data_IF_554482135394
#
_entry.id   IF_554482135394
#
_cell.length_a   1.000
_cell.length_b   1.000
_cell.length_c   1.000
_cell.angle_alpha   90.00
_cell.angle_beta   90.00
_cell.angle_gamma   90.00
#
_symmetry.space_group_name_H-M   'P 1'
#
loop_
_entity.id
_entity.type
_entity.pdbx_description
1 polymer ?
#
# COMPACT_ATOMS: atom_id res chain seq x y z
N UNK A 1 -0.33 -4.56 -17.26
CA UNK A 1 0.86 -3.41 -16.64
C UNK A 1 1.44 -4.63 -16.00
N UNK A 2 2.81 -3.31 -16.72
CA UNK A 2 4.41 -3.95 -16.27
C UNK A 2 4.40 -4.12 -14.46
N UNK A 3 5.58 -4.23 -14.22
CA UNK A 3 5.93 -4.15 -13.08
C UNK A 3 4.91 -4.62 -12.05
N UNK A 4 5.03 -4.35 -10.29
CA UNK A 4 4.41 -4.66 -9.42
C UNK A 4 3.95 -4.05 -8.51
N UNK A 5 2.61 -4.22 -7.52
CA UNK A 5 2.56 -3.33 -6.52
C UNK A 5 2.90 -4.30 -5.11
N UNK A 6 3.60 -3.71 -3.89
CA UNK A 6 3.41 -4.08 -2.55
C UNK A 6 3.27 -3.37 -1.61
N UNK A 7 2.64 -3.64 -0.65
CA UNK A 7 1.96 -3.14 0.65
C UNK A 7 2.67 -3.41 1.74
N UNK A 8 3.15 -2.19 2.51
CA UNK A 8 3.84 -1.95 3.85
C UNK A 8 3.13 -1.40 4.76
N UNK A 9 2.83 -2.39 5.70
CA UNK A 9 1.55 -1.80 7.04
C UNK A 9 2.97 -1.16 7.99
N UNK A 10 3.46 -0.65 8.65
CA UNK A 10 4.01 -0.37 9.72
C UNK A 10 3.04 -0.13 10.67
N UNK A 11 3.76 -1.25 11.93
CA UNK A 11 3.22 -1.22 13.30
C UNK A 11 1.84 -1.16 13.18
N UNK A 12 0.65 -1.90 12.09
CA UNK A 12 -0.66 -1.77 12.26
C UNK A 12 -1.37 -2.40 13.72
N UNK A 13 -2.22 -1.95 14.29
CA UNK A 13 -2.79 -2.16 15.88
C UNK A 13 -3.86 -2.98 15.80
N UNK A 14 -4.42 -3.42 14.66
CA UNK A 14 -5.95 -4.35 14.32
C UNK A 14 -5.64 -5.50 13.51
N UNK A 15 -5.76 -6.55 14.08
CA UNK A 15 -5.38 -7.37 12.97
C UNK A 15 -6.25 -7.47 12.21
N UNK A 16 -8.16 -6.99 12.08
CA UNK A 16 -9.10 -7.04 11.24
C UNK A 16 -8.79 -5.73 9.90
N UNK A 17 -7.98 -4.97 10.32
CA UNK A 17 -6.86 -3.94 9.01
C UNK A 17 -6.34 -4.76 8.67
N UNK A 18 -5.05 -5.52 9.36
CA UNK A 18 -4.08 -6.48 8.37
C UNK A 18 -4.84 -7.49 7.59
N UNK A 19 -5.45 -8.31 8.04
CA UNK A 19 -6.34 -9.27 7.41
C UNK A 19 -7.06 -8.79 5.88
N UNK A 20 -7.74 -7.50 6.07
CA UNK A 20 -8.53 -6.51 4.96
C UNK A 20 -7.59 -6.04 4.20
N UNK A 21 -6.26 -5.92 4.72
CA UNK A 21 -5.64 -4.50 3.65
C UNK A 21 -4.56 -5.98 2.78
N UNK A 22 -4.66 -7.70 3.59
CA UNK A 22 -4.05 -8.24 2.44
C UNK A 22 -5.16 -9.12 1.49
N UNK A 23 -6.31 -9.22 1.91
CA UNK A 23 -7.32 -9.45 1.13
C UNK A 23 -7.25 -8.25 -0.34
N UNK A 24 -7.40 -7.04 -0.20
CA UNK A 24 -7.22 -6.07 -1.04
C UNK A 24 -5.73 -6.11 -1.58
N UNK A 25 -4.75 -6.58 -0.88
CA UNK A 25 -3.68 -6.86 -1.89
C UNK A 25 -4.02 -8.15 -2.99
N UNK A 26 -4.54 -9.65 -2.15
CA UNK A 26 -4.93 -10.32 -2.93
C UNK A 26 -5.41 -9.99 -4.20
N UNK A 27 -7.49 -9.13 -4.13
CA UNK A 27 -7.76 -8.86 -5.29
C UNK A 27 -7.12 -7.63 -6.47
N UNK A 28 -6.27 -7.38 -5.93
CA UNK A 28 -5.33 -6.07 -6.81
C UNK A 28 -4.11 -6.76 -7.83
N UNK A 29 -3.97 -8.02 -7.40
CA UNK A 29 -3.01 -8.66 -7.67
C UNK A 29 -1.26 -8.30 -7.15
N UNK A 30 -1.10 -7.58 -5.79
CA UNK A 30 -0.37 -7.02 -5.46
C UNK A 30 0.66 -8.71 -4.86
N UNK A 31 2.07 -8.39 -4.85
CA UNK A 31 2.92 -9.40 -4.91
C UNK A 31 3.40 -9.77 -3.79
N UNK A 32 3.23 -9.09 -2.50
CA UNK A 32 3.00 -9.07 -0.80
C UNK A 32 2.76 -7.83 -0.25
N UNK A 33 2.14 -8.80 1.03
CA UNK A 33 2.52 -7.48 2.16
C UNK A 33 3.28 -7.67 3.49
N UNK A 34 3.59 -7.12 3.74
CA UNK A 34 4.54 -6.76 4.89
C UNK A 34 3.72 -6.38 5.95
N UNK A 35 3.91 -6.56 7.41
CA UNK A 35 3.24 -6.02 8.27
C UNK A 35 4.53 -6.08 9.36
N UNK A 36 5.08 -4.96 10.25
CA UNK A 36 5.86 -4.49 10.88
C UNK A 36 5.09 -4.53 12.71
N UNK A 37 6.25 -4.80 13.65
CA UNK A 37 5.82 -4.70 14.77
C UNK A 37 5.09 -5.39 15.78
N UNK A 38 4.33 -6.35 15.48
CA UNK A 38 3.81 -7.58 15.72
C UNK A 38 2.69 -7.27 16.72
N UNK A 39 1.71 -6.13 17.08
CA UNK A 39 1.16 -5.62 18.29
C UNK A 39 -0.22 -6.10 17.48
N UNK A 40 -0.25 -6.34 16.49
CA UNK A 40 -1.83 -6.68 15.82
C UNK A 40 -2.53 -7.72 15.92
N UNK A 41 -1.77 -9.23 16.52
CA UNK A 41 -1.93 -10.39 17.19
C UNK A 41 -2.62 -11.20 15.86
N UNK A 42 -2.95 -12.90 16.12
CA UNK A 42 -3.56 -13.22 15.48
C UNK A 42 -5.06 -12.68 15.00
N UNK A 43 -5.32 -13.02 13.48
CA UNK A 43 -7.06 -12.14 13.79
C UNK A 43 -7.56 -12.70 12.54
N UNK A 44 -8.85 -13.17 12.56
CA UNK A 44 -9.93 -14.04 11.44
C UNK A 44 -10.36 -13.25 10.11
N UNK A 45 -9.68 -11.90 10.09
CA UNK A 45 -10.15 -11.43 9.10
C UNK A 45 -10.05 -12.01 7.43
N UNK A 46 -8.95 -12.38 7.46
CA UNK A 46 -9.09 -13.14 5.98
C UNK A 46 -9.94 -14.63 5.34
N UNK A 47 -11.16 -13.87 5.66
CA UNK A 47 -12.16 -14.99 5.19
C UNK A 47 -11.85 -16.06 4.02
N UNK A 48 -11.10 -15.39 2.64
CA UNK A 48 -10.59 -15.67 2.12
C UNK A 48 -9.12 -16.89 1.89
N UNK A 49 -8.55 -16.56 3.05
CA UNK A 49 -7.34 -16.81 3.68
C UNK A 49 -6.24 -16.95 2.24
N UNK A 50 -6.04 -15.51 2.15
CA UNK A 50 -5.19 -14.89 1.25
C UNK A 50 -3.99 -14.85 1.32
N UNK A 51 -3.48 -15.20 2.09
CA UNK A 51 -2.18 -15.76 3.21
C UNK A 51 -1.71 -16.85 2.63
N UNK A 52 -2.38 -17.80 2.21
CA UNK A 52 -2.12 -18.81 1.44
C UNK A 52 -1.95 -18.85 0.11
N UNK A 53 -2.27 -17.71 -0.75
CA UNK A 53 -2.09 -17.25 -2.13
C UNK A 53 -0.98 -16.20 -1.94
N UNK A 54 -1.10 -15.55 -1.27
CA UNK A 54 -0.07 -14.02 -1.34
C UNK A 54 1.01 -14.21 -0.14
N UNK A 55 1.94 -13.82 -0.42
CA UNK A 55 3.19 -13.66 1.03
C UNK A 55 2.48 -12.64 2.18
N UNK A 56 2.72 -13.15 3.64
CA UNK A 56 2.37 -12.08 4.54
C UNK A 56 3.76 -12.43 4.93
N UNK A 57 4.96 -11.08 4.77
CA UNK A 57 6.06 -10.63 5.46
C UNK A 57 6.12 -9.98 7.11
N UNK A 58 6.45 -10.38 8.13
CA UNK A 58 6.33 -9.86 9.41
C UNK A 58 7.64 -9.65 9.62
N UNK A 59 8.30 -8.70 9.26
CA UNK A 59 9.32 -8.00 9.63
C UNK A 59 9.84 -6.88 10.88
N UNK A 60 10.97 -6.88 11.30
CA UNK A 60 10.76 -5.93 12.72
C UNK A 60 10.46 -4.72 12.29
N UNK A 61 11.02 -4.03 10.81
CA UNK A 61 10.91 -3.06 10.17
C UNK A 61 10.57 -3.25 9.22
N UNK A 62 9.74 -2.53 8.68
CA UNK A 62 8.57 -2.71 6.95
C UNK A 62 9.66 -1.98 6.33
N UNK A 63 11.01 -1.43 6.39
CA UNK A 63 12.07 -0.98 5.17
C UNK A 63 12.79 -2.26 5.26
N UNK A 64 12.83 -3.03 6.17
CA UNK A 64 13.70 -4.33 5.71
C UNK A 64 13.54 -5.28 4.75
N UNK A 65 12.33 -5.20 4.00
CA UNK A 65 11.68 -6.26 2.92
C UNK A 65 11.72 -5.48 1.32
N UNK A 66 11.68 -4.12 1.87
CA UNK A 66 11.84 -3.01 0.83
C UNK A 66 13.07 -3.73 -0.96
N UNK A 67 11.91 -4.24 -1.52
CA UNK A 67 12.99 -4.69 -2.73
C UNK A 67 14.20 -4.00 -3.04
N UNK A 68 15.29 -4.15 -4.00
CA UNK A 68 16.03 -3.24 -4.30
C UNK A 68 15.98 -2.50 -5.22
N UNK A 69 14.62 -3.10 -6.66
CA UNK A 69 14.39 -2.16 -7.66
C UNK A 69 13.05 -1.23 -7.62
N UNK A 70 12.37 -1.49 -6.12
CA UNK A 70 11.07 -1.04 -5.90
C UNK A 70 10.95 0.87 -5.46
N UNK A 71 9.96 1.08 -5.72
CA UNK A 71 10.13 2.69 -5.20
C UNK A 71 9.32 2.50 -4.24
N UNK A 72 9.79 2.77 -2.90
CA UNK A 72 9.36 3.08 -1.34
C UNK A 72 8.38 4.50 -1.82
N UNK A 73 6.79 3.95 -1.37
CA UNK A 73 6.09 5.27 -1.77
C UNK A 73 5.26 5.80 -0.36
N UNK A 74 5.55 6.95 0.73
CA UNK A 74 4.44 6.84 1.87
C UNK A 74 3.20 7.22 1.18
N UNK A 75 2.09 6.41 2.33
CA UNK A 75 0.90 7.24 2.17
C UNK A 75 -0.11 7.55 3.27
N UNK A 76 0.57 8.71 3.40
CA UNK A 76 0.33 9.57 4.49
C UNK A 76 -0.66 11.15 4.59
N UNK A 77 -1.09 11.92 5.20
CA UNK A 77 -1.65 13.14 5.15
C UNK A 77 -0.95 14.12 5.90
N UNK A 78 0.67 14.43 5.17
CA UNK A 78 1.55 15.51 5.50
C UNK A 78 1.69 16.79 4.87
N UNK A 79 2.42 17.77 5.09
CA UNK A 79 2.80 18.99 4.13
C UNK A 79 3.55 18.44 3.22
N UNK A 80 3.28 18.97 2.18
CA UNK A 80 4.05 18.35 0.48
C UNK A 80 3.59 17.44 0.26
N UNK A 81 2.93 16.83 0.66
CA UNK A 81 2.14 15.20 0.07
C UNK A 81 1.60 15.44 -1.30
N UNK A 82 1.49 14.41 -2.19
CA UNK A 82 0.79 14.61 -3.47
C UNK A 82 -0.18 14.46 -3.18
N UNK A 83 -1.55 15.15 -3.72
CA UNK A 83 -2.80 14.06 -3.75
C UNK A 83 -2.26 12.66 -5.02
N UNK A 84 -3.15 11.77 -4.16
CA UNK A 84 -3.70 10.21 -5.30
C UNK A 84 -3.91 10.58 -6.27
N UNK A 85 -4.89 11.31 -7.14
CA UNK A 85 -5.42 11.65 -8.21
C UNK A 85 -4.43 12.01 -8.95
N UNK A 86 -3.70 12.99 -9.26
CA UNK A 86 -2.65 13.54 -10.08
C UNK A 86 -1.33 12.62 -9.41
N UNK A 87 -0.87 11.36 -8.18
CA UNK A 87 -0.03 10.88 -8.42
C UNK A 87 0.15 9.85 -9.50
N UNK A 88 1.45 9.88 -9.92
CA UNK A 88 2.01 8.78 -11.24
C UNK A 88 2.75 7.66 -10.46
N UNK A 89 2.43 6.42 -10.71
CA UNK A 89 2.61 5.42 -9.75
C UNK A 89 4.06 4.74 -10.67
N UNK A 90 4.92 4.44 -9.28
CA UNK A 90 5.79 3.87 -10.18
C UNK A 90 5.72 2.31 -10.92
N UNK A 91 6.50 1.37 -11.65
CA UNK A 91 6.00 0.65 -12.02
C UNK A 91 6.20 -0.87 -11.12
N UNK A 92 7.09 -0.33 -10.06
CA UNK A 92 7.52 -1.34 -9.22
C UNK A 92 7.31 -0.09 -7.99
N UNK A 93 6.15 -0.24 -7.40
CA UNK A 93 5.71 0.42 -6.35
C UNK A 93 5.39 -0.53 -4.62
N UNK A 94 6.65 0.03 -3.69
CA UNK A 94 5.66 -0.40 -2.64
C UNK A 94 5.68 0.82 -1.92
N UNK A 95 4.12 0.92 -1.30
CA UNK A 95 3.22 1.36 -0.83
C UNK A 95 3.16 1.00 0.49
N UNK A 96 3.72 1.75 1.70
CA UNK A 96 3.88 1.66 3.02
C UNK A 96 2.92 2.95 3.58
N UNK A 97 2.09 1.85 4.53
CA UNK A 97 0.60 2.91 5.69
C UNK A 97 0.97 3.09 6.78
N UNK A 98 1.02 4.22 7.50
CA UNK A 98 0.97 4.26 8.72
C UNK A 98 0.07 3.33 9.64
N UNK A 99 0.35 3.28 11.12
CA UNK A 99 -0.45 2.70 11.83
C UNK A 99 -1.83 3.70 12.08
N UNK A 100 -3.13 3.30 11.89
CA UNK A 100 -4.02 3.80 12.61
C UNK A 100 -4.18 4.98 13.56
N UNK A 101 -3.31 4.50 14.61
CA UNK A 101 -3.23 5.78 15.68
C UNK A 101 -1.83 6.57 15.75
N UNK A 102 -1.23 6.18 14.30
CA UNK A 102 0.20 7.29 14.22
C UNK A 102 0.12 7.30 12.75
N UNK A 103 0.93 8.61 12.55
CA UNK A 103 1.92 8.69 11.36
C UNK A 103 2.78 7.95 10.89
N UNK A 104 3.27 7.96 9.57
CA UNK A 104 4.70 7.27 9.48
C UNK A 104 5.59 8.72 9.86
N UNK A 105 6.52 7.87 10.57
CA UNK A 105 7.95 8.96 11.06
C UNK A 105 8.92 8.89 9.92
N UNK A 106 9.42 9.92 10.71
CA UNK A 106 10.86 10.88 9.95
C UNK A 106 11.60 9.84 8.93
N UNK A 107 11.82 8.01 9.96
CA UNK A 107 12.72 7.29 9.30
C UNK A 107 11.77 6.72 8.08
N UNK A 108 11.41 6.40 8.19
CA UNK A 108 10.06 6.02 7.12
C UNK A 108 10.18 6.80 5.63
N UNK A 109 9.88 8.32 6.27
CA UNK A 109 9.50 9.54 5.09
C UNK A 109 10.95 9.82 4.71
N UNK A 110 11.70 9.80 5.35
CA UNK A 110 13.46 10.20 4.55
C UNK A 110 13.50 9.01 3.63
N UNK A 111 13.09 7.58 3.82
CA UNK A 111 13.52 6.44 3.00
C UNK A 111 12.30 6.61 1.61
N UNK A 112 11.62 7.20 1.69
CA UNK A 112 10.70 6.99 0.69
C UNK A 112 10.49 8.45 -0.24
N UNK A 113 10.61 7.88 -1.61
CA UNK A 113 11.01 9.32 -3.00
C UNK A 113 9.93 9.93 -3.05
N UNK A 114 8.63 9.21 -2.43
CA UNK A 114 7.37 10.12 -2.85
C UNK A 114 6.21 9.66 -1.76
N UNK A 115 5.40 10.87 -1.19
CA UNK A 115 4.41 10.67 -0.16
C UNK A 115 3.33 11.19 -0.95
N UNK A 116 2.52 10.59 -1.03
CA UNK A 116 0.66 10.73 -1.37
C UNK A 116 -0.17 11.09 -0.27
N UNK A 117 -1.33 11.14 -0.67
CA UNK A 117 -2.51 11.44 0.42
C UNK A 117 -3.75 11.07 -0.44
N UNK A 118 -4.87 10.91 -0.20
CA UNK A 118 -6.32 10.80 -0.50
C UNK A 118 -6.66 11.81 0.46
N UNK A 119 -7.43 12.92 -0.45
CA UNK A 119 -7.92 14.35 -0.20
C UNK A 119 -9.27 13.90 0.08
N UNK A 120 -9.74 13.63 1.18
CA UNK A 120 -10.98 13.20 1.98
C UNK A 120 -11.25 14.26 3.19
N UNK A 121 -12.60 14.26 3.46
CA UNK A 121 -13.25 14.71 4.38
C UNK A 121 -12.77 14.75 6.07
N UNK A 122 -12.28 13.35 5.86
CA UNK A 122 -11.70 12.73 7.23
C UNK A 122 -10.91 11.53 6.97
N UNK A 123 -10.93 10.83 8.43
CA UNK A 123 -9.91 9.74 8.36
C UNK A 123 -10.23 8.41 7.79
N UNK A 124 -9.65 7.84 6.12
CA UNK A 124 -9.87 6.81 6.15
C UNK A 124 -9.14 5.49 6.79
N UNK A 125 -10.22 4.69 6.63
CA UNK A 125 -9.67 3.15 7.62
C UNK A 125 -8.18 2.67 6.77
N UNK A 126 -7.17 2.27 7.61
CA UNK A 126 -6.44 1.63 7.09
C UNK A 126 -6.90 0.47 5.79
N UNK A 127 -7.63 -0.30 5.45
CA UNK A 127 -7.61 -1.33 4.72
C UNK A 127 -8.56 -0.60 3.41
N UNK A 128 -9.27 0.34 3.64
CA UNK A 128 -9.76 1.12 3.17
C UNK A 128 -9.21 2.10 2.52
N UNK A 129 -7.94 2.58 2.93
CA UNK A 129 -6.98 3.60 1.67
C UNK A 129 -5.83 2.68 1.33
N UNK A 130 -5.78 1.45 1.99
CA UNK A 130 -5.08 0.19 0.72
C UNK A 130 -5.85 0.00 -0.46
N UNK A 131 -7.08 -0.28 -0.69
CA UNK A 131 -7.96 -0.49 -1.48
C UNK A 131 -8.12 0.81 -2.57
N UNK A 132 -8.37 1.83 -2.39
CA UNK A 132 -8.64 3.55 -2.68
C UNK A 132 -6.91 2.85 -3.64
N UNK A 133 -5.66 3.13 -2.98
CA UNK A 133 -4.45 3.44 -4.08
C UNK A 133 -4.15 2.50 -4.58
N UNK A 134 -4.77 0.90 -4.44
CA UNK A 134 -4.54 -0.30 -5.23
C UNK A 134 -5.94 0.17 -6.36
N UNK A 135 -6.78 0.55 -6.35
CA UNK A 135 -7.50 1.05 -7.08
C UNK A 135 -7.43 2.24 -8.12
N UNK A 136 -6.91 3.05 -7.62
CA UNK A 136 -6.37 4.39 -8.08
C UNK A 136 -4.88 3.56 -9.68
N UNK A 137 -4.13 3.16 -8.90
CA UNK A 137 -2.73 2.37 -9.97
C UNK A 137 -3.94 1.91 -10.98
N UNK A 138 -4.52 0.86 -10.69
CA UNK A 138 -5.08 -0.08 -11.60
C UNK A 138 -6.02 0.97 -12.84
N UNK A 139 -6.76 1.54 -11.98
CA UNK A 139 -7.33 2.46 -13.11
C UNK A 139 -6.74 3.56 -13.84
N UNK A 140 -5.50 4.27 -13.60
CA UNK A 140 -4.73 4.94 -14.13
C UNK A 140 -3.32 4.25 -15.06
N UNK A 141 -3.43 2.83 -14.95
CA UNK A 141 -2.78 1.47 -15.91
C UNK A 141 -3.81 1.19 -17.00
N UNK A 142 -5.28 1.02 -16.81
CA UNK A 142 -6.37 1.02 -18.01
C UNK A 142 -6.62 1.98 -18.42
N UNK A 143 -6.63 3.27 -18.49
CA UNK A 143 -6.49 4.27 -18.86
C UNK A 143 -5.73 4.44 -20.10
N UNK A 144 -4.56 4.43 -19.47
CA UNK A 144 -3.19 4.09 -20.38
C UNK A 144 -2.83 3.29 -21.43
N UNK A 145 -3.29 2.24 -20.81
CA UNK A 145 -3.31 1.21 -21.62
C UNK A 145 -4.67 0.99 -23.27
N UNK A 146 -5.89 1.86 -22.71
CA UNK A 146 -6.67 2.17 -23.63
C UNK A 146 -6.47 3.35 -24.68
N UNK A 147 -5.47 4.23 -24.23
CA UNK A 147 -4.96 5.38 -25.19
C UNK A 147 -4.23 5.03 -25.89
N UNK A 148 -3.09 3.72 -25.53
CA UNK A 148 -2.10 3.25 -26.44
C UNK A 148 -2.96 1.99 -27.61
N UNK A 149 -3.66 1.91 -26.99
CA UNK A 149 -5.10 0.69 -28.33
C UNK A 149 -5.60 1.97 -29.01
N UNK A 150 -5.65 3.11 -28.90
CA UNK A 150 -7.02 3.74 -29.67
C UNK A 150 -5.83 4.43 -30.75
N UNK A 151 -4.41 4.71 -30.74
CA UNK A 151 -4.35 5.53 -31.32
C UNK A 151 -3.54 4.68 -32.78
N UNK A 152 -4.19 3.50 -33.02
CA UNK A 152 -3.96 2.89 -34.60
C UNK A 152 -5.18 2.94 -35.18
#
# INVERSE_FOLDING_TARGET
>A
MRGYAAIGLDNPKNAVNVGSALRAAGVYGAAFVAASGGRYGPGPTDTMKHYRHLPLLRPTDVLDVLPYDCVPVAVDLIAGATPLHEFRHPERAYYIFGAEDATLGERILSRCRDVVFIPTNGCMNLAATVNVVLYDRLAKALIAEAATKGAY
#
